data_IF_676522258166
#
_entry.id   IF_676522258166
#
_cell.length_a   1.000
_cell.length_b   1.000
_cell.length_c   1.000
_cell.angle_alpha   90.00
_cell.angle_beta   90.00
_cell.angle_gamma   90.00
#
_symmetry.space_group_name_H-M   'P 1'
#
loop_
_entity.id
_entity.type
_entity.pdbx_description
1 polymer ?
#
# COMPACT_ATOMS: atom_id res chain seq x y z
N UNK A 1 2.21 -9.29 -20.13
CA UNK A 1 2.16 -9.45 -18.87
C UNK A 1 1.94 -7.93 -17.88
N UNK A 2 1.19 -7.77 -17.70
CA UNK A 2 0.75 -6.24 -16.97
C UNK A 2 0.97 -6.39 -15.51
N UNK A 3 1.85 -6.12 -14.72
CA UNK A 3 1.53 -5.07 -13.13
C UNK A 3 0.40 -4.03 -13.38
N UNK A 4 0.06 -3.94 -12.04
CA UNK A 4 -0.84 -2.69 -11.80
C UNK A 4 -0.57 -1.66 -10.40
N UNK A 5 -0.69 -0.53 -10.25
CA UNK A 5 -0.34 0.01 -9.20
C UNK A 5 -1.61 -0.43 -8.11
N UNK A 6 -0.96 -0.17 -7.03
CA UNK A 6 -2.40 0.31 -6.26
C UNK A 6 -1.64 1.06 -5.33
N UNK A 7 -2.90 1.49 -4.57
CA UNK A 7 -2.90 2.89 -3.68
C UNK A 7 -3.99 2.88 -2.73
N UNK A 8 -3.67 2.09 -1.19
CA UNK A 8 -4.64 1.65 -0.55
C UNK A 8 -3.90 2.00 0.88
N UNK A 9 -4.70 3.12 1.59
CA UNK A 9 -4.99 3.59 2.85
C UNK A 9 -5.64 2.92 3.84
N UNK A 10 -5.10 2.50 4.84
CA UNK A 10 -5.29 1.79 6.09
C UNK A 10 -5.16 2.25 7.32
N UNK A 11 -5.74 2.44 8.42
CA UNK A 11 -5.39 2.89 9.60
C UNK A 11 -4.79 1.94 11.05
N UNK A 12 -4.36 1.70 11.72
CA UNK A 12 -3.91 0.76 12.75
C UNK A 12 -3.20 1.04 13.69
N UNK A 13 -3.11 0.05 15.03
CA UNK A 13 -2.04 0.07 15.80
C UNK A 13 -0.60 0.60 15.64
N UNK A 14 -0.34 -0.12 14.74
CA UNK A 14 1.31 -0.18 13.66
C UNK A 14 1.20 -0.86 12.69
N UNK A 15 2.14 -0.75 11.55
CA UNK A 15 2.13 -0.84 10.04
C UNK A 15 1.53 -2.13 9.80
N UNK A 16 1.96 -3.26 10.64
CA UNK A 16 1.73 -4.59 10.30
C UNK A 16 0.22 -4.75 10.64
N UNK A 17 -0.41 -4.31 11.30
CA UNK A 17 -1.61 -4.34 11.80
C UNK A 17 -3.04 -3.43 10.41
N UNK A 18 -2.59 -1.97 10.41
CA UNK A 18 -2.51 -1.54 9.31
C UNK A 18 -2.98 -2.42 7.94
N UNK A 19 -1.59 -3.07 7.77
CA UNK A 19 -1.35 -4.06 6.45
C UNK A 19 -2.43 -5.06 6.88
N UNK A 20 -2.61 -6.08 7.71
CA UNK A 20 -3.62 -6.51 7.60
C UNK A 20 -4.89 -5.96 7.65
N UNK A 21 -5.18 -4.98 7.79
CA UNK A 21 -6.69 -4.92 7.93
C UNK A 21 -7.19 -3.97 6.37
N UNK A 22 -6.28 -3.81 5.34
CA UNK A 22 -5.92 -3.27 4.39
C UNK A 22 -5.94 -4.61 3.31
N UNK A 23 -5.49 -5.84 3.69
CA UNK A 23 -5.38 -6.94 3.12
C UNK A 23 -7.05 -7.10 3.32
N UNK A 24 -7.01 -7.24 4.41
CA UNK A 24 -8.88 -8.15 4.66
C UNK A 24 -9.87 -6.99 4.15
N UNK A 25 -9.28 -5.75 4.27
CA UNK A 25 -10.73 -5.11 3.39
C UNK A 25 -10.47 -4.85 1.55
N UNK A 26 -9.34 -5.34 1.13
CA UNK A 26 -9.25 -5.73 0.08
C UNK A 26 -10.21 -6.85 -0.44
N UNK A 27 -9.65 -7.91 0.32
CA UNK A 27 -10.44 -9.13 0.23
C UNK A 27 -11.87 -9.59 0.21
N UNK A 28 -12.78 -8.31 1.18
CA UNK A 28 -13.77 -8.25 1.44
C UNK A 28 -14.57 -7.33 0.32
N UNK A 29 -13.73 -6.02 -0.11
CA UNK A 29 -14.30 -5.30 -1.35
C UNK A 29 -14.82 -6.40 -2.34
N UNK A 30 -13.63 -6.99 -2.49
CA UNK A 30 -13.50 -7.69 -4.18
C UNK A 30 -13.88 -9.29 -3.62
N UNK A 31 -14.87 -9.24 -3.09
CA UNK A 31 -15.49 -10.94 -2.67
C UNK A 31 -15.79 -12.29 -3.54
N UNK A 32 -15.78 -11.73 -4.69
CA UNK A 32 -16.07 -12.47 -5.74
C UNK A 32 -15.09 -11.81 -7.53
N UNK A 33 -14.23 -11.24 -7.29
CA UNK A 33 -13.56 -10.65 -8.52
C UNK A 33 -12.30 -10.92 -8.20
N UNK A 34 -10.98 -11.16 -9.59
CA UNK A 34 -9.41 -11.48 -8.85
C UNK A 34 -9.08 -10.44 -8.40
N UNK A 35 -8.59 -10.53 -7.52
CA UNK A 35 -7.19 -10.15 -6.09
C UNK A 35 -6.36 -9.57 -6.68
N UNK A 36 -6.05 -9.96 -8.41
CA UNK A 36 -4.95 -9.21 -9.41
C UNK A 36 -5.25 -7.69 -9.07
N UNK A 37 -4.10 -6.92 -8.42
CA UNK A 37 -4.02 -5.80 -8.33
C UNK A 37 -3.99 -4.60 -7.31
N UNK A 38 -3.90 -5.53 -6.37
CA UNK A 38 -4.39 -4.88 -4.97
C UNK A 38 -3.36 -5.56 -3.40
N UNK A 39 -3.30 -4.86 -2.43
CA UNK A 39 -2.71 -5.21 -1.50
C UNK A 39 -2.45 -6.62 -0.93
N UNK A 40 -3.98 -7.31 -1.55
CA UNK A 40 -4.06 -8.73 -0.79
C UNK A 40 -2.92 -9.50 -1.38
N UNK A 41 -2.69 -9.37 -2.63
CA UNK A 41 -1.26 -10.43 -3.14
C UNK A 41 -0.08 -9.93 -2.72
N UNK A 42 -0.26 -8.98 -2.28
CA UNK A 42 1.53 -8.84 -0.99
C UNK A 42 1.37 -9.56 0.31
N UNK A 43 2.30 -10.43 0.54
CA UNK A 43 2.91 -11.24 2.22
C UNK A 43 3.57 -9.94 2.89
N UNK A 44 4.22 -9.15 2.43
CA UNK A 44 5.12 -8.64 3.26
C UNK A 44 5.50 -7.36 3.25
N UNK A 45 4.99 -6.30 4.16
CA UNK A 45 5.46 -4.79 4.28
C UNK A 45 6.33 -4.26 4.67
N UNK A 46 7.07 -3.07 3.70
CA UNK A 46 8.36 -2.14 4.07
C UNK A 46 8.08 -0.99 4.33
N UNK A 47 8.33 -0.43 5.91
CA UNK A 47 7.44 1.25 6.21
C UNK A 47 8.67 1.75 5.95
N UNK A 48 8.61 2.80 4.82
CA UNK A 48 9.72 3.67 4.48
C UNK A 48 9.35 5.13 5.98
N UNK A 49 10.53 4.79 6.49
CA UNK A 49 10.93 6.07 7.43
C UNK A 49 11.07 7.63 6.95
N UNK A 50 9.79 7.94 6.42
CA UNK A 50 9.50 9.49 5.98
C UNK A 50 8.47 10.36 6.42
N UNK A 51 8.51 11.40 6.66
CA UNK A 51 7.90 12.08 7.49
C UNK A 51 6.25 11.71 7.35
N UNK A 52 4.87 12.08 8.17
CA UNK A 52 4.07 11.78 7.61
C UNK A 52 3.91 13.15 6.92
N UNK A 53 2.81 12.64 5.85
CA UNK A 53 1.88 13.75 5.16
C UNK A 53 0.89 13.51 4.67
N UNK A 54 -0.10 14.37 4.75
CA UNK A 54 -1.67 13.96 4.09
C UNK A 54 -1.68 13.31 2.65
N UNK A 55 -2.73 12.29 2.76
CA UNK A 55 -3.02 11.73 1.91
C UNK A 55 -2.90 11.87 0.75
N UNK A 56 -3.16 13.08 -0.40
CA UNK A 56 -2.73 13.51 -1.49
C UNK A 56 -1.30 13.17 -1.61
N UNK A 57 -0.46 13.54 -1.07
CA UNK A 57 0.77 13.93 -0.98
C UNK A 57 1.72 12.73 -0.93
N UNK A 58 1.01 11.63 0.03
CA UNK A 58 1.50 10.36 0.20
C UNK A 58 0.91 9.26 -1.45
N UNK A 59 0.17 9.93 -2.01
CA UNK A 59 0.22 9.12 -3.32
C UNK A 59 1.26 10.20 -4.24
N UNK A 60 0.88 10.93 -4.51
CA UNK A 60 1.90 11.55 -5.20
C UNK A 60 3.26 10.91 -4.92
N UNK A 61 3.85 10.91 -3.59
CA UNK A 61 5.00 10.32 -3.03
C UNK A 61 5.35 8.93 -3.55
N UNK A 62 3.86 8.13 -3.37
CA UNK A 62 3.62 6.91 -3.74
C UNK A 62 4.19 6.50 -5.44
N UNK A 63 3.34 7.08 -6.32
CA UNK A 63 3.40 7.15 -7.19
C UNK A 63 4.72 7.79 -8.47
N UNK A 64 5.23 8.74 -7.59
CA UNK A 64 7.15 8.95 -7.64
C UNK A 64 7.85 7.82 -7.60
N UNK A 65 7.59 6.83 -6.52
CA UNK A 65 8.71 5.51 -6.69
C UNK A 65 8.62 4.93 -7.06
N UNK A 66 7.47 4.24 -7.77
CA UNK A 66 6.88 3.59 -8.67
C UNK A 66 7.28 4.18 -9.96
N UNK A 67 6.54 5.26 -10.47
CA UNK A 67 7.44 5.62 -11.74
C UNK A 67 9.30 5.54 -11.55
N UNK A 68 9.94 5.93 -10.59
CA UNK A 68 11.22 5.60 -10.71
C UNK A 68 11.69 4.19 -10.72
N UNK A 69 10.89 3.43 -10.60
CA UNK A 69 11.03 1.83 -10.69
C UNK A 69 11.92 1.67 -9.45
N UNK A 70 11.77 2.10 -8.03
CA UNK A 70 12.50 1.68 -7.10
C UNK A 70 12.38 0.13 -6.50
N UNK A 71 13.50 -0.33 -6.68
CA UNK A 71 13.72 -1.96 -6.92
C UNK A 71 13.37 -2.51 -5.66
N UNK A 72 13.18 -1.79 -4.77
CA UNK A 72 12.21 -2.27 -3.46
C UNK A 72 10.98 -2.57 -3.38
N UNK A 73 9.81 -1.85 -4.33
CA UNK A 73 8.91 -1.70 -4.65
C UNK A 73 8.58 -2.09 -5.80
N UNK A 74 9.30 -2.23 -7.03
CA UNK A 74 8.95 -2.45 -8.45
C UNK A 74 8.48 -4.15 -8.31
N UNK A 75 9.62 -5.03 -7.96
CA UNK A 75 8.85 -6.19 -7.95
C UNK A 75 7.65 -6.84 -7.94
N UNK A 76 6.96 -7.43 -8.74
CA UNK A 76 5.28 -7.67 -8.62
C UNK A 76 5.57 -8.63 -7.45
N UNK A 77 6.09 -9.71 -7.19
CA UNK A 77 6.72 -10.39 -6.27
C UNK A 77 7.35 -9.82 -4.70
N UNK A 78 7.93 -8.51 -4.63
CA UNK A 78 8.48 -7.52 -3.56
C UNK A 78 7.77 -7.44 -2.64
N UNK A 79 7.51 -7.02 -1.84
CA UNK A 79 6.96 -6.19 -0.22
C UNK A 79 6.15 -4.75 -0.75
N UNK A 80 5.08 -4.55 0.05
CA UNK A 80 4.37 -3.53 -0.49
C UNK A 80 4.94 -2.19 0.62
N UNK A 81 4.97 -1.12 0.04
CA UNK A 81 5.63 0.04 0.60
C UNK A 81 4.89 0.56 1.68
N UNK A 82 4.49 1.49 2.58
CA UNK A 82 4.39 1.92 3.65
C UNK A 82 4.84 3.38 4.35
N UNK A 83 4.41 4.39 3.83
CA UNK A 83 3.94 5.59 3.71
C UNK A 83 3.03 5.90 4.75
N UNK A 84 3.76 6.61 5.95
CA UNK A 84 3.05 7.16 7.20
C UNK A 84 2.44 8.56 6.38
N UNK A 85 1.18 8.32 6.92
CA UNK A 85 0.10 9.27 6.26
C UNK A 85 -0.67 9.95 7.61
N UNK A 86 -0.87 11.69 7.78
CA UNK A 86 -1.35 12.20 8.55
C UNK A 86 -3.44 12.35 7.78
N UNK A 87 -3.92 11.24 8.48
CA UNK A 87 -5.02 10.49 8.58
C UNK A 87 -5.50 11.52 9.91
N UNK A 88 -6.95 12.63 9.87
CA UNK A 88 -7.57 13.26 10.99
C UNK A 88 -8.11 12.35 11.97
N UNK A 89 -7.74 10.63 12.01
CA UNK A 89 -7.96 9.86 12.97
C UNK A 89 -7.74 9.43 13.65
N UNK A 90 -7.87 9.23 15.16
CA UNK A 90 -7.36 8.84 16.61
C UNK A 90 -6.09 7.29 16.39
N UNK A 91 -6.03 7.45 15.48
CA UNK A 91 -5.26 5.96 15.10
C UNK A 91 -4.05 6.16 13.82
N UNK A 92 -3.11 5.91 13.93
CA UNK A 92 -2.45 6.08 13.31
C UNK A 92 -2.37 5.74 11.78
N UNK A 93 -2.25 5.95 11.05
CA UNK A 93 -2.27 5.69 9.23
C UNK A 93 -1.32 5.33 8.63
N UNK A 94 -1.79 4.66 7.71
CA UNK A 94 -0.59 4.58 6.17
C UNK A 94 -1.19 4.26 4.80
N UNK A 95 -0.72 4.62 3.90
CA UNK A 95 -0.73 4.56 2.53
C UNK A 95 0.07 3.27 2.49
N UNK A 96 -0.48 1.91 2.14
CA UNK A 96 0.28 1.33 1.26
C UNK A 96 0.14 1.06 0.18
N UNK A 97 1.51 1.13 -0.68
CA UNK A 97 1.90 0.95 -2.40
C UNK A 97 2.76 -0.08 -2.72
N UNK A 98 2.06 -0.45 -4.09
CA UNK A 98 3.13 -1.74 -4.93
C UNK A 98 2.64 -1.61 -5.97
N UNK A 99 3.43 -2.53 -7.02
CA UNK A 99 2.65 -3.28 -8.16
C UNK A 99 2.38 -4.76 -7.82
N UNK A 100 0.98 -4.92 -8.14
CA UNK A 100 0.56 -5.69 -7.94
C UNK A 100 0.35 -6.83 -9.30
N UNK A 101 0.36 -8.09 -9.87
CA UNK A 101 -0.17 -8.48 -10.66
C UNK A 101 -1.68 -8.34 -11.52
N UNK A 102 -1.51 -8.36 -12.77
CA UNK A 102 -3.07 -8.14 -13.29
C UNK A 102 -3.57 -9.44 -14.08
#
# INVERSE_FOLDING_TARGET
MGAMPFYTPAAGRNVNRAFFNARSKAAWEHGHRDYSGTVYEKDEVTLLDEPKRPLPQAIQRAEELIEARDPRFFPRSGPAGALPIEAGTAEPSWLFFGLAAC
#
